data_IF_617092120755
#
_entry.id   IF_617092120755
#
_cell.length_a   1.000
_cell.length_b   1.000
_cell.length_c   1.000
_cell.angle_alpha   90.00
_cell.angle_beta   90.00
_cell.angle_gamma   90.00
#
_symmetry.space_group_name_H-M   'P 1'
#
loop_
_entity.id
_entity.type
_entity.pdbx_description
1 polymer ?
#
# COMPACT_ATOMS: atom_id res chain seq x y z
N UNK A 1 19.96 23.15 5.12
CA UNK A 1 19.32 22.51 4.52
C UNK A 1 18.95 21.00 4.88
N UNK A 2 17.31 20.78 5.15
CA UNK A 2 16.85 19.82 5.40
C UNK A 2 17.65 18.55 4.61
N UNK A 3 17.73 18.64 3.60
CA UNK A 3 18.20 17.41 2.55
C UNK A 3 19.70 16.75 2.94
N UNK A 4 20.63 18.20 3.92
CA UNK A 4 21.87 17.87 4.26
C UNK A 4 21.79 16.48 5.23
N UNK A 5 20.81 15.87 5.92
CA UNK A 5 20.54 15.69 6.89
C UNK A 5 20.48 13.54 7.10
N UNK A 6 21.53 13.14 7.06
CA UNK A 6 21.82 11.90 6.23
C UNK A 6 20.72 10.58 6.67
N UNK A 7 19.65 11.45 7.98
CA UNK A 7 18.79 10.61 8.52
C UNK A 7 17.56 10.62 7.40
N UNK A 8 17.24 11.46 7.49
CA UNK A 8 16.11 12.05 6.26
C UNK A 8 16.41 11.72 4.76
N UNK A 9 17.76 11.56 3.92
CA UNK A 9 17.91 11.54 2.89
C UNK A 9 17.77 9.52 3.38
N UNK A 10 18.32 8.65 4.27
CA UNK A 10 17.78 7.22 4.34
C UNK A 10 16.44 7.34 4.21
N UNK A 11 15.45 8.39 4.64
CA UNK A 11 13.79 7.96 5.46
C UNK A 11 13.56 8.24 3.74
N UNK A 12 13.64 8.88 2.78
CA UNK A 12 13.19 9.52 1.85
C UNK A 12 13.69 8.29 0.71
N UNK A 13 15.09 7.85 0.67
CA UNK A 13 14.76 6.75 -0.20
C UNK A 13 14.38 5.23 0.40
N UNK A 14 14.46 5.52 1.65
CA UNK A 14 13.13 3.96 2.00
C UNK A 14 11.51 4.38 1.46
N UNK A 15 11.31 5.14 1.59
CA UNK A 15 9.67 5.87 1.09
C UNK A 15 9.66 5.26 -0.27
N UNK A 16 10.14 6.27 -0.98
CA UNK A 16 10.77 6.28 -2.53
C UNK A 16 10.82 4.37 -3.17
N UNK A 17 11.40 3.71 -2.36
CA UNK A 17 11.57 2.30 -2.45
C UNK A 17 10.19 1.70 -2.19
N UNK A 18 9.39 1.88 -1.16
CA UNK A 18 8.40 1.35 -0.62
C UNK A 18 7.28 1.68 -2.18
N UNK A 19 7.08 3.20 -2.07
CA UNK A 19 5.99 3.55 -2.68
C UNK A 19 6.30 3.20 -4.64
N UNK A 20 7.16 3.11 -5.24
CA UNK A 20 7.89 1.96 -6.11
C UNK A 20 7.45 0.93 -6.15
N UNK A 21 7.93 0.32 -5.06
CA UNK A 21 7.34 -1.34 -4.91
C UNK A 21 5.68 -1.49 -5.09
N UNK A 22 5.26 -0.62 -4.15
CA UNK A 22 3.77 -0.84 -4.40
C UNK A 22 2.92 -0.43 -5.24
N UNK A 23 3.50 0.70 -6.02
CA UNK A 23 2.98 1.24 -7.39
C UNK A 23 3.19 -0.22 -8.46
N UNK A 24 4.21 -0.90 -8.28
CA UNK A 24 4.46 -1.47 -9.05
C UNK A 24 4.13 -2.71 -9.09
N UNK A 25 3.20 -3.13 -8.27
CA UNK A 25 2.61 -3.94 -7.33
C UNK A 25 0.78 -4.19 -8.08
N UNK A 26 1.12 -3.01 -8.10
CA UNK A 26 -0.73 -1.95 -8.46
C UNK A 26 -0.37 -2.27 -10.02
N UNK A 27 0.52 -1.90 -10.71
CA UNK A 27 0.72 -1.61 -12.06
C UNK A 27 -0.23 -2.96 -12.97
N UNK A 28 0.56 -4.14 -12.71
CA UNK A 28 0.46 -5.43 -12.95
C UNK A 28 -1.18 -5.96 -12.73
N UNK A 29 -1.67 -5.21 -11.84
CA UNK A 29 -3.00 -6.25 -10.69
C UNK A 29 -4.03 -5.72 -12.06
N UNK A 30 -4.11 -4.70 -12.56
CA UNK A 30 -5.11 -4.25 -13.40
C UNK A 30 -5.14 -5.14 -14.62
N UNK A 31 -4.33 -5.33 -15.53
CA UNK A 31 -4.40 -6.30 -16.71
C UNK A 31 -4.37 -7.40 -16.33
N UNK A 32 -3.75 -8.08 -14.92
CA UNK A 32 -4.17 -9.39 -14.91
C UNK A 32 -5.50 -9.64 -14.54
N UNK A 33 -6.53 -8.79 -14.17
CA UNK A 33 -8.13 -9.27 -13.45
C UNK A 33 -8.98 -9.10 -15.09
N UNK A 34 -8.05 -8.12 -16.03
CA UNK A 34 -8.86 -7.86 -17.28
C UNK A 34 -8.38 -9.56 -17.88
N UNK A 35 -7.09 -9.71 -17.94
CA UNK A 35 -6.87 -11.27 -18.99
C UNK A 35 -7.56 -12.51 -17.66
N UNK A 36 -7.79 -12.05 -16.39
CA UNK A 36 -8.84 -13.40 -16.56
C UNK A 36 -9.91 -12.82 -16.36
N UNK A 37 -11.09 -12.35 -17.29
CA UNK A 37 -12.02 -12.19 -17.91
C UNK A 37 -13.36 -11.97 -16.96
N UNK A 38 -12.78 -11.08 -15.46
CA UNK A 38 -13.96 -11.04 -14.47
C UNK A 38 -14.65 -9.84 -15.08
N UNK A 39 -16.16 -10.28 -14.85
CA UNK A 39 -17.22 -9.17 -15.14
C UNK A 39 -16.46 -7.76 -14.57
N UNK A 40 -16.66 -6.61 -15.10
CA UNK A 40 -16.60 -4.90 -14.89
C UNK A 40 -17.44 -4.91 -13.68
N UNK A 41 -19.12 -5.01 -13.48
CA UNK A 41 -19.81 -5.04 -12.76
C UNK A 41 -19.68 -5.89 -10.94
N UNK A 42 -18.81 -6.89 -10.93
CA UNK A 42 -18.38 -7.32 -9.74
C UNK A 42 -16.93 -6.52 -9.35
N UNK A 43 -16.43 -6.30 -10.50
CA UNK A 43 -15.06 -5.28 -10.22
C UNK A 43 -15.32 -3.81 -9.64
N UNK A 44 -16.64 -3.39 -10.10
CA UNK A 44 -16.68 -1.73 -9.73
C UNK A 44 -17.69 -2.15 -8.38
N UNK A 45 -19.16 -3.34 -8.00
CA UNK A 45 -18.98 -3.04 -6.83
C UNK A 45 -18.10 -3.75 -5.58
N UNK A 46 -16.82 -4.18 -5.86
CA UNK A 46 -15.28 -4.61 -5.38
C UNK A 46 -14.99 -3.26 -5.45
N UNK A 47 -14.68 -2.56 -6.23
CA UNK A 47 -13.83 -0.85 -6.37
C UNK A 47 -14.74 0.23 -5.66
N UNK A 48 -15.82 0.28 -5.34
CA UNK A 48 -16.99 0.93 -5.04
C UNK A 48 -16.93 1.07 -3.85
N UNK A 49 -18.49 0.55 -2.66
CA UNK A 49 -18.37 0.59 -1.50
C UNK A 49 -17.64 -0.44 -1.05
N UNK A 50 -17.51 -1.21 -1.43
CA UNK A 50 -16.33 -2.60 -0.41
C UNK A 50 -15.17 -1.95 -0.21
N UNK A 51 -14.62 -1.22 -1.18
CA UNK A 51 -12.78 -0.94 -1.27
C UNK A 51 -13.05 0.55 0.00
N UNK A 52 -13.99 1.07 -0.43
CA UNK A 52 -13.92 2.08 1.03
C UNK A 52 -13.88 2.19 2.11
N UNK A 53 -15.07 1.11 2.38
CA UNK A 53 -15.34 0.52 4.03
C UNK A 53 -14.07 -0.13 4.00
N UNK A 54 -13.55 -1.04 3.24
CA UNK A 54 -12.43 -2.06 3.72
C UNK A 54 -11.53 -1.05 3.92
N UNK A 55 -11.15 0.23 3.33
CA UNK A 55 -10.36 1.22 3.36
C UNK A 55 -9.87 1.94 4.33
N UNK A 56 -11.04 2.15 5.21
CA UNK A 56 -11.65 3.07 6.01
C UNK A 56 -11.15 1.95 7.45
N UNK A 57 -11.38 1.05 7.43
CA UNK A 57 -11.30 -0.15 8.25
C UNK A 57 -9.73 -0.67 8.43
N UNK A 58 -9.07 -0.72 7.08
CA UNK A 58 -7.61 -1.24 7.55
C UNK A 58 -6.97 0.13 7.63
N UNK A 59 -6.87 1.45 7.53
CA UNK A 59 -6.74 2.92 7.78
C UNK A 59 -6.81 2.82 9.46
N UNK A 60 -8.12 2.26 10.08
CA UNK A 60 -8.44 2.61 11.64
C UNK A 60 -7.51 1.18 12.38
N UNK A 61 -7.28 0.40 11.69
CA UNK A 61 -6.43 -1.12 11.85
C UNK A 61 -5.01 -0.65 12.11
N UNK A 62 -4.86 0.39 10.95
CA UNK A 62 -3.33 0.04 10.67
C UNK A 62 -2.75 1.25 11.79
N UNK A 63 -3.63 2.23 11.99
CA UNK A 63 -3.34 3.31 13.15
C UNK A 63 -3.11 2.73 13.92
N UNK A 64 -3.48 1.89 14.72
CA UNK A 64 -4.09 0.84 16.24
C UNK A 64 -2.98 -0.09 15.81
N UNK A 65 -2.76 -0.59 15.47
CA UNK A 65 -0.82 -1.27 14.95
C UNK A 65 0.11 -1.06 15.05
N UNK A 66 0.23 0.32 14.13
CA UNK A 66 1.18 1.49 14.32
C UNK A 66 1.38 1.77 15.57
N UNK A 67 0.44 2.11 16.61
CA UNK A 67 0.72 2.69 18.14
C UNK A 67 0.93 1.31 18.77
N UNK A 68 0.64 -0.18 18.45
CA UNK A 68 0.93 -0.93 18.79
C UNK A 68 2.57 -1.68 18.92
N UNK A 69 2.73 -2.26 17.54
CA UNK A 69 3.82 -2.69 17.14
C UNK A 69 5.07 -1.41 16.58
N UNK A 70 5.14 -0.27 16.27
CA UNK A 70 5.48 0.32 15.89
C UNK A 70 5.45 0.82 14.27
N UNK A 71 5.85 1.83 13.71
CA UNK A 71 5.37 2.36 12.40
C UNK A 71 6.43 1.01 11.66
N UNK A 72 7.72 0.69 12.19
CA UNK A 72 8.21 0.10 11.28
C UNK A 72 7.99 -1.31 10.76
N UNK A 73 7.37 -1.96 11.60
CA UNK A 73 6.82 -3.13 12.16
C UNK A 73 5.57 -3.75 11.07
N UNK A 74 5.02 -2.19 10.88
CA UNK A 74 3.62 -2.14 10.07
C UNK A 74 3.87 -2.03 8.41
N UNK A 75 4.70 -1.26 8.13
CA UNK A 75 5.27 -1.20 7.12
C UNK A 75 5.86 -2.83 6.73
N UNK A 76 6.90 -3.52 7.44
CA UNK A 76 6.72 -4.57 6.86
C UNK A 76 5.76 -5.48 6.95
N UNK A 77 4.91 -5.23 7.41
CA UNK A 77 4.12 -6.01 7.40
C UNK A 77 3.13 -6.34 6.36
N UNK A 78 2.82 -4.81 5.91
CA UNK A 78 2.31 -4.36 4.45
C UNK A 78 2.81 -4.81 3.31
N UNK A 79 4.25 -4.86 3.19
CA UNK A 79 5.09 -5.50 1.99
C UNK A 79 4.85 -7.05 2.21
N UNK A 80 4.79 -7.57 3.27
CA UNK A 80 4.41 -8.99 3.43
C UNK A 80 3.40 -9.35 3.04
N UNK A 81 2.21 -8.92 3.28
CA UNK A 81 1.14 -9.07 3.20
C UNK A 81 0.74 -8.42 1.42
N UNK A 82 1.13 -8.01 0.73
CA UNK A 82 1.34 -7.34 -0.32
C UNK A 82 2.05 -8.34 -1.58
N UNK A 83 3.12 -9.13 -0.91
CA UNK A 83 3.85 -9.98 -1.84
C UNK A 83 3.69 -11.11 -1.55
N UNK A 84 2.54 -11.82 -0.41
CA UNK A 84 1.37 -13.17 -0.07
C UNK A 84 0.44 -12.44 -1.04
N UNK A 85 -0.10 -11.28 -1.35
CA UNK A 85 -1.60 -11.32 -2.67
C UNK A 85 -0.88 -11.55 -4.05
N UNK A 86 0.31 -10.67 -4.42
CA UNK A 86 0.84 -11.19 -5.69
C UNK A 86 1.19 -12.69 -5.54
N UNK A 87 1.74 -13.12 -4.64
CA UNK A 87 2.42 -15.11 -5.08
C UNK A 87 0.82 -15.52 -5.13
N UNK A 88 -0.61 -15.49 -4.04
CA UNK A 88 -1.49 -16.02 -4.41
C UNK A 88 -2.14 -15.52 -6.02
N UNK A 89 -2.15 -14.51 -5.84
CA UNK A 89 -2.33 -13.89 -7.65
C UNK A 89 -1.46 -14.48 -9.01
N UNK A 90 -0.41 -14.98 -8.39
CA UNK A 90 0.28 -15.44 -9.51
C UNK A 90 0.19 -17.08 -9.65
N UNK A 91 0.01 -17.86 -8.38
CA UNK A 91 -0.46 -19.21 -8.03
C UNK A 91 -1.86 -19.61 -8.73
N UNK A 92 -2.92 -18.34 -8.84
CA UNK A 92 -4.08 -18.62 -9.92
C UNK A 92 -3.66 -18.46 -10.82
N UNK A 93 -2.89 -17.63 -11.62
CA UNK A 93 -2.47 -17.42 -13.09
C UNK A 93 -1.87 -19.28 -13.27
N UNK A 94 -0.49 -19.80 -12.34
CA UNK A 94 0.14 -20.96 -12.73
C UNK A 94 -0.81 -22.19 -12.80
N UNK A 95 -1.99 -21.83 -11.90
CA UNK A 95 -2.98 -23.22 -12.00
C UNK A 95 -4.33 -23.11 -13.49
N UNK A 96 -4.04 -21.86 -13.84
CA UNK A 96 -4.91 -21.75 -15.02
C UNK A 96 -6.53 -21.88 -14.57
N UNK A 97 -6.83 -21.38 -12.99
CA UNK A 97 -8.35 -21.60 -12.56
C UNK A 97 -7.98 -19.97 -12.44
N UNK A 98 -9.29 -19.54 -12.71
CA UNK A 98 -9.96 -17.95 -12.28
C UNK A 98 -11.18 -17.90 -11.66
N UNK A 99 -11.23 -18.60 -9.95
CA UNK A 99 -12.25 -17.89 -9.85
C UNK A 99 -12.87 -16.56 -9.03
N UNK A 100 -13.47 -16.03 -10.07
CA UNK A 100 -13.94 -14.45 -10.09
C UNK A 100 -13.85 -14.19 -8.43
N UNK A 101 -14.50 -14.64 -7.33
CA UNK A 101 -14.88 -14.57 -6.26
C UNK A 101 -13.56 -13.97 -5.48
N UNK A 102 -13.03 -15.18 -4.87
CA UNK A 102 -11.48 -14.82 -4.34
C UNK A 102 -10.32 -14.35 -5.51
N UNK A 103 -10.40 -14.42 -6.48
CA UNK A 103 -9.50 -13.54 -7.00
C UNK A 103 -9.87 -12.15 -7.33
N UNK A 104 -11.03 -11.63 -7.04
CA UNK A 104 -11.59 -10.11 -7.02
C UNK A 104 -11.45 -9.77 -5.48
N UNK A 105 -11.77 -10.67 -4.24
CA UNK A 105 -11.26 -10.61 -2.84
C UNK A 105 -9.93 -10.17 -2.40
N UNK A 106 -8.96 -10.67 -3.44
CA UNK A 106 -7.25 -10.75 -3.23
C UNK A 106 -7.30 -9.59 -4.17
N UNK A 107 -7.59 -8.80 -4.98
CA UNK A 107 -7.55 -7.65 -5.66
C UNK A 107 -7.78 -6.73 -4.79
N UNK A 108 -9.00 -6.62 -3.86
CA UNK A 108 -9.33 -5.64 -3.02
C UNK A 108 -8.26 -5.40 -2.38
N UNK A 109 -8.37 -6.44 -1.14
CA UNK A 109 -7.20 -6.57 -0.34
C UNK A 109 -5.87 -5.81 -0.51
N UNK A 110 -5.65 -6.21 -1.71
CA UNK A 110 -4.30 -5.71 -2.11
C UNK A 110 -4.42 -4.18 -2.59
N UNK A 111 -5.12 -3.59 -3.20
CA UNK A 111 -5.56 -2.31 -3.96
C UNK A 111 -5.77 -1.60 -2.91
N UNK A 112 -7.09 -2.09 -1.75
CA UNK A 112 -7.30 -1.17 -0.71
C UNK A 112 -7.35 -1.66 0.54
N UNK A 113 -7.07 -2.30 1.00
CA UNK A 113 -6.93 -3.02 2.35
C UNK A 113 -5.16 -2.39 2.81
N UNK A 114 -4.49 -3.48 2.08
CA UNK A 114 -3.04 -3.41 2.05
C UNK A 114 -2.39 -1.99 2.13
N UNK A 115 -3.11 -1.28 0.83
CA UNK A 115 -2.77 -0.40 0.23
C UNK A 115 -2.75 0.83 1.93
N UNK A 116 -4.21 0.87 2.17
CA UNK A 116 -4.20 1.83 3.14
C UNK A 116 -3.58 1.64 4.60
N UNK A 117 -3.58 0.27 4.94
CA UNK A 117 -2.24 -0.30 6.15
C UNK A 117 -0.92 0.49 5.74
N UNK A 118 -0.30 0.15 4.63
CA UNK A 118 0.73 0.34 4.22
C UNK A 118 1.28 2.27 4.52
N UNK A 119 -0.19 2.78 3.91
CA UNK A 119 -0.20 4.38 3.93
C UNK A 119 -0.14 5.21 5.31
N UNK A 120 -1.24 4.84 5.71
CA UNK A 120 -1.52 5.19 7.16
C UNK A 120 -0.18 4.92 7.91
N UNK A 121 0.76 3.87 7.98
CA UNK A 121 1.99 3.63 8.29
C UNK A 121 3.07 4.03 7.96
N UNK A 122 3.15 4.36 6.64
CA UNK A 122 4.16 5.51 5.82
C UNK A 122 4.24 6.86 6.30
N UNK A 123 2.68 7.20 6.16
CA UNK A 123 2.92 8.58 6.53
C UNK A 123 2.52 8.75 8.92
N UNK A 124 2.55 8.13 9.12
CA UNK A 124 3.36 8.07 10.10
C UNK A 124 4.74 8.27 10.64
N UNK A 125 5.16 7.36 9.76
CA UNK A 125 7.04 7.23 9.60
C UNK A 125 7.73 8.46 8.84
N UNK A 126 6.74 9.44 8.22
CA UNK A 126 7.03 10.78 7.97
C UNK A 126 6.81 11.90 9.03
N UNK A 127 5.96 11.77 9.76
CA UNK A 127 5.76 12.48 10.91
C UNK A 127 6.41 12.84 12.13
N UNK A 128 7.04 11.15 12.30
CA UNK A 128 8.16 10.52 13.35
C UNK A 128 9.84 11.27 12.48
N UNK A 129 10.03 11.51 11.26
CA UNK A 129 11.37 11.52 10.54
C UNK A 129 11.18 13.39 10.66
N UNK A 130 10.00 13.81 10.64
CA UNK A 130 9.33 15.38 10.53
C UNK A 130 10.67 16.29 11.26
N UNK A 131 11.23 16.82 11.38
CA UNK A 131 11.28 17.60 12.48
C UNK A 131 10.52 18.47 13.22
N UNK A 132 10.25 19.03 14.29
CA UNK A 132 8.92 19.45 15.29
C UNK A 132 9.12 21.29 14.75
N UNK A 133 10.30 21.44 14.15
CA UNK A 133 10.97 23.10 14.06
C UNK A 133 10.49 23.46 12.18
N UNK A 134 10.33 22.46 11.74
CA UNK A 134 10.38 22.14 9.87
C UNK A 134 9.52 21.39 9.40
N UNK A 135 8.82 20.93 10.51
CA UNK A 135 7.78 19.78 9.85
C UNK A 135 7.08 20.03 8.57
N UNK A 136 6.09 21.46 7.73
CA UNK A 136 6.16 21.68 7.06
C UNK A 136 6.67 21.49 5.49
N UNK A 137 8.10 21.29 5.75
CA UNK A 137 8.97 21.51 4.67
C UNK A 137 9.38 20.28 4.50
N UNK A 138 9.62 19.38 5.79
CA UNK A 138 10.30 18.05 5.53
C UNK A 138 8.92 17.20 4.94
N UNK A 139 7.81 17.61 5.40
CA UNK A 139 6.58 16.35 5.05
C UNK A 139 5.91 16.79 3.58
N UNK A 140 6.50 18.16 3.25
CA UNK A 140 6.18 18.25 1.60
C UNK A 140 7.19 17.77 0.62
N UNK A 141 8.71 17.52 0.99
CA UNK A 141 9.45 16.52 0.00
C UNK A 141 9.17 15.20 0.29
N UNK A 142 9.01 14.82 1.94
CA UNK A 142 8.44 13.25 1.51
C UNK A 142 6.82 12.93 0.66
N UNK A 143 5.83 13.55 0.18
CA UNK A 143 4.75 13.76 -0.43
C UNK A 143 5.27 13.84 -1.68
N UNK A 144 6.85 14.39 -1.94
CA UNK A 144 6.69 14.63 -3.44
C UNK A 144 7.58 13.38 -4.09
N UNK A 145 8.32 12.14 -2.52
CA UNK A 145 8.74 11.54 -2.92
C UNK A 145 7.40 10.07 -3.00
N UNK A 146 6.37 10.28 -2.59
CA UNK A 146 4.93 9.42 -2.48
C UNK A 146 4.34 9.96 -4.07
N UNK A 147 4.40 11.19 -4.61
CA UNK A 147 4.10 11.44 -6.19
C UNK A 147 4.91 10.78 -7.04
N UNK A 148 6.14 9.99 -7.32
CA UNK A 148 6.76 8.50 -8.33
C UNK A 148 5.57 7.88 -8.38
#
# INVERSE_FOLDING_TARGET
MALRRPQIQRGLVASAIYVLAQKAALAMLGPFLVDAGLSLSTIGLVNGAGSMILGVAAALAGGALVRWLGTRSVLVLALVLQAGSLFVLAAFALSGVFPAGPLAAVAMLSSSGIMALGFVALYAQFMRWSDPRQAGVDFTLFQCMDAL
#
